data_IF_613982149213
#
_entry.id   IF_613982149213
#
_cell.length_a   1.000
_cell.length_b   1.000
_cell.length_c   1.000
_cell.angle_alpha   90.00
_cell.angle_beta   90.00
_cell.angle_gamma   90.00
#
_symmetry.space_group_name_H-M   'P 1'
#
loop_
_entity.id
_entity.type
_entity.pdbx_description
1 polymer ?
#
# COMPACT_ATOMS: atom_id res chain seq x y z
N UNK A 1 -2.25 -17.63 -36.58
CA UNK A 1 -1.86 -17.72 -35.44
C UNK A 1 -0.54 -17.03 -34.76
N UNK A 2 -1.50 -16.01 -33.60
CA UNK A 2 -0.03 -15.61 -32.58
C UNK A 2 1.58 -16.07 -32.45
N UNK A 3 2.29 -15.34 -32.62
CA UNK A 3 3.43 -15.77 -32.20
C UNK A 3 3.39 -15.51 -30.71
N UNK A 4 4.50 -16.61 -30.38
CA UNK A 4 5.08 -16.47 -29.10
C UNK A 4 4.88 -15.28 -28.37
N UNK A 5 5.98 -14.51 -28.72
CA UNK A 5 6.48 -12.84 -28.21
C UNK A 5 5.19 -11.66 -28.27
N UNK A 6 3.80 -11.94 -29.47
CA UNK A 6 2.54 -11.35 -29.45
C UNK A 6 1.84 -11.70 -28.30
N UNK A 7 1.65 -12.82 -28.32
CA UNK A 7 1.00 -13.72 -26.94
C UNK A 7 1.72 -13.46 -25.52
N UNK A 8 2.68 -13.11 -25.52
CA UNK A 8 3.66 -12.45 -24.32
C UNK A 8 3.30 -10.94 -24.19
N UNK A 9 3.93 -10.28 -25.23
CA UNK A 9 3.32 -9.00 -25.42
C UNK A 9 1.40 -8.08 -24.78
N UNK A 10 0.61 -9.67 -25.40
CA UNK A 10 -0.89 -9.28 -24.57
C UNK A 10 -0.85 -9.20 -23.14
N UNK A 11 0.04 -10.20 -22.91
CA UNK A 11 -0.55 -10.86 -21.47
C UNK A 11 0.27 -9.59 -20.50
N UNK A 12 1.19 -9.43 -20.82
CA UNK A 12 2.19 -8.38 -19.76
C UNK A 12 1.34 -6.84 -19.96
N UNK A 13 0.78 -6.56 -21.30
CA UNK A 13 -0.73 -5.31 -21.35
C UNK A 13 -1.75 -5.72 -20.33
N UNK A 14 -2.16 -6.80 -20.29
CA UNK A 14 -3.22 -7.18 -19.55
C UNK A 14 -2.84 -7.46 -18.52
N UNK A 15 -1.51 -7.88 -18.20
CA UNK A 15 -1.39 -7.75 -16.31
C UNK A 15 -1.25 -5.78 -15.85
N UNK A 16 -0.65 -5.36 -16.60
CA UNK A 16 -0.51 -3.36 -16.35
C UNK A 16 -1.78 -2.75 -16.49
N UNK A 17 -2.95 -3.37 -17.77
CA UNK A 17 -4.14 -2.85 -17.09
C UNK A 17 -4.70 -3.31 -16.43
N UNK A 18 -5.02 -4.45 -15.58
CA UNK A 18 -5.70 -4.73 -14.36
C UNK A 18 -4.68 -4.63 -13.04
N UNK A 19 -3.79 -4.52 -13.34
CA UNK A 19 -2.94 -3.60 -12.18
C UNK A 19 -3.03 -2.00 -12.09
N UNK A 20 -3.34 -1.29 -13.25
CA UNK A 20 -4.04 0.35 -12.78
C UNK A 20 -5.27 0.15 -12.33
N UNK A 21 -6.22 -0.76 -13.23
CA UNK A 21 -7.57 -1.01 -12.51
C UNK A 21 -7.71 -1.22 -11.14
N UNK A 22 -7.22 -2.52 -10.17
CA UNK A 22 -7.25 -2.32 -8.97
C UNK A 22 -6.46 -1.08 -8.55
N UNK A 23 -5.43 -0.39 -8.32
CA UNK A 23 -4.84 0.70 -8.17
C UNK A 23 -6.11 2.12 -8.40
N UNK A 24 -6.54 2.07 -8.99
CA UNK A 24 -8.13 3.24 -9.77
C UNK A 24 -9.26 2.60 -8.70
N UNK A 25 -9.37 1.51 -8.00
CA UNK A 25 -10.33 0.99 -7.82
C UNK A 25 -10.17 0.74 -6.18
N UNK A 26 -8.77 0.97 -5.91
CA UNK A 26 -7.99 1.94 -4.53
C UNK A 26 -8.10 3.21 -3.75
N UNK A 27 -8.01 4.10 -4.98
CA UNK A 27 -8.23 5.62 -4.59
C UNK A 27 -9.59 5.82 -4.30
N UNK A 28 -10.74 5.28 -4.53
CA UNK A 28 -12.11 6.28 -4.18
C UNK A 28 -11.91 5.51 -2.67
N UNK A 29 -11.78 4.31 -2.17
CA UNK A 29 -11.84 3.73 -0.77
C UNK A 29 -11.05 4.22 0.19
N UNK A 30 -9.56 4.96 -0.42
CA UNK A 30 -8.48 5.97 0.24
C UNK A 30 -7.74 4.91 1.18
N UNK A 31 -7.06 4.00 1.20
CA UNK A 31 -5.97 3.15 1.85
C UNK A 31 -5.87 4.59 3.04
N UNK A 32 -5.85 4.04 4.63
CA UNK A 32 -5.56 5.16 5.23
C UNK A 32 -4.22 5.05 6.45
N UNK A 33 -3.44 5.94 6.19
CA UNK A 33 -2.16 5.38 6.87
C UNK A 33 -2.22 5.05 8.30
N UNK A 34 -3.18 4.94 9.41
CA UNK A 34 -3.46 4.66 10.48
C UNK A 34 -3.24 2.67 10.28
N UNK A 35 -4.28 2.45 9.32
CA UNK A 35 -5.23 1.03 8.71
C UNK A 35 -4.01 -0.10 8.08
N UNK A 36 -2.97 1.09 7.49
CA UNK A 36 -1.75 0.35 6.99
C UNK A 36 -0.57 0.15 8.15
N UNK A 37 -0.67 1.15 8.71
CA UNK A 37 0.36 0.89 10.04
C UNK A 37 -0.26 -0.15 10.71
N UNK A 38 -1.65 -0.11 11.33
CA UNK A 38 -2.04 -1.46 11.98
C UNK A 38 -1.54 -3.18 11.39
N UNK A 39 -2.01 -3.06 9.99
CA UNK A 39 -1.84 -4.31 9.45
C UNK A 39 -0.18 -4.46 9.18
N UNK A 40 0.11 -3.53 8.95
CA UNK A 40 2.09 -3.31 8.95
C UNK A 40 2.54 -4.10 10.74
N UNK A 41 1.90 -3.67 11.59
CA UNK A 41 2.56 -3.84 12.98
C UNK A 41 1.96 -5.86 13.20
N UNK A 42 0.61 -5.72 12.88
CA UNK A 42 -0.70 -7.02 12.84
C UNK A 42 0.97 -8.23 12.25
N UNK A 43 1.71 -7.60 11.03
CA UNK A 43 2.30 -8.97 10.10
C UNK A 43 3.67 -8.43 9.89
N UNK A 44 4.05 -7.73 9.08
CA UNK A 44 5.44 -7.65 8.70
C UNK A 44 6.38 -7.36 9.38
N UNK A 45 5.88 -6.16 10.38
CA UNK A 45 7.14 -5.32 10.99
C UNK A 45 6.48 -5.15 12.80
N UNK A 46 6.27 -6.62 13.40
CA UNK A 46 5.28 -6.63 14.55
C UNK A 46 6.47 -5.62 15.65
N UNK A 47 7.80 -5.81 15.40
CA UNK A 47 8.78 -5.24 16.70
C UNK A 47 9.68 -4.28 15.92
N UNK A 48 9.37 -3.62 15.19
CA UNK A 48 9.64 -2.35 14.34
C UNK A 48 9.35 -1.01 15.44
N UNK A 49 10.45 0.05 15.28
CA UNK A 49 9.84 1.44 15.74
C UNK A 49 8.62 1.33 14.86
N UNK A 50 7.85 2.61 16.16
CA UNK A 50 6.14 3.25 15.40
C UNK A 50 6.57 4.07 14.41
N UNK A 51 7.96 5.21 14.24
CA UNK A 51 8.15 5.76 13.37
C UNK A 51 8.80 5.12 11.90
N UNK A 52 9.11 4.01 11.76
CA UNK A 52 9.84 3.32 10.91
C UNK A 52 8.88 2.92 10.29
N UNK A 53 7.47 2.06 11.15
CA UNK A 53 5.87 1.81 10.70
C UNK A 53 5.31 2.75 9.57
N UNK A 54 4.98 4.36 10.94
CA UNK A 54 4.67 5.09 10.07
C UNK A 54 5.13 5.93 8.48
N UNK A 55 6.41 5.88 8.46
CA UNK A 55 6.67 6.28 6.96
C UNK A 55 6.61 5.25 6.09
N UNK A 56 6.94 3.66 6.42
CA UNK A 56 6.53 2.87 5.72
C UNK A 56 5.04 2.61 4.84
N UNK A 57 3.93 3.13 5.94
CA UNK A 57 2.91 3.16 5.69
C UNK A 57 2.60 4.73 4.34
N UNK A 58 3.51 5.77 5.19
CA UNK A 58 3.11 6.63 4.21
C UNK A 58 3.32 6.34 2.93
N UNK A 59 4.83 5.92 2.26
CA UNK A 59 5.47 5.56 0.69
C UNK A 59 4.38 4.66 0.35
N UNK A 60 3.56 3.46 1.62
CA UNK A 60 3.10 2.72 0.66
C UNK A 60 1.74 3.08 0.14
N UNK A 61 1.17 4.05 0.62
CA UNK A 61 0.23 5.41 0.07
C UNK A 61 0.31 6.08 -0.64
N UNK A 62 1.91 6.51 -0.97
CA UNK A 62 2.14 7.24 -1.93
C UNK A 62 2.27 6.49 -3.19
N UNK A 63 2.90 4.99 -3.09
CA UNK A 63 3.06 4.56 -4.26
C UNK A 63 1.58 3.63 -4.69
N UNK A 64 0.65 3.91 -3.92
CA UNK A 64 -0.74 3.61 -4.23
C UNK A 64 -1.32 4.39 -5.79
N UNK A 65 -0.77 5.93 -5.96
CA UNK A 65 -0.42 6.03 -7.41
C UNK A 65 -0.96 5.88 -8.62
N UNK A 66 -1.90 6.13 -9.27
CA UNK A 66 -1.83 5.65 -10.44
C UNK A 66 -0.51 5.67 -11.78
N UNK A 67 -0.47 7.39 -11.73
CA UNK A 67 1.11 7.84 -12.16
C UNK A 67 1.79 7.06 -11.77
N UNK A 68 3.02 6.29 -12.01
CA UNK A 68 4.56 5.69 -11.40
C UNK A 68 4.90 7.07 -10.44
N UNK A 69 4.79 7.06 -9.47
CA UNK A 69 6.27 8.01 -8.89
C UNK A 69 7.50 8.25 -9.37
N UNK A 70 8.07 9.58 -9.79
CA UNK A 70 9.51 9.76 -9.71
C UNK A 70 10.17 9.40 -8.34
N UNK A 71 10.52 8.46 -8.13
CA UNK A 71 10.98 7.84 -6.81
C UNK A 71 12.01 8.20 -6.46
N UNK A 72 12.98 9.25 -7.04
CA UNK A 72 14.27 9.94 -6.47
C UNK A 72 14.28 10.17 -4.78
N UNK A 73 15.15 9.81 -4.21
CA UNK A 73 15.45 9.79 -3.03
C UNK A 73 15.08 10.95 -1.96
N UNK A 74 15.77 11.71 -3.13
CA UNK A 74 15.21 13.45 -2.37
C UNK A 74 13.66 13.55 -2.40
N UNK A 75 12.93 13.68 -3.48
CA UNK A 75 11.79 13.33 -3.64
C UNK A 75 10.66 12.53 -3.01
N UNK A 76 11.22 11.43 -2.62
CA UNK A 76 11.37 10.47 -1.67
C UNK A 76 11.09 11.30 -0.21
N UNK A 77 12.37 11.62 0.18
CA UNK A 77 12.46 11.92 1.93
C UNK A 77 11.81 13.12 1.70
N UNK A 78 11.45 14.34 0.73
CA UNK A 78 10.39 15.17 1.04
C UNK A 78 8.98 14.80 1.14
N UNK A 79 9.03 13.93 0.59
CA UNK A 79 7.07 13.97 0.50
C UNK A 79 6.97 12.69 1.84
N UNK A 80 7.97 12.35 2.75
CA UNK A 80 7.37 11.27 3.28
C UNK A 80 8.10 11.62 4.66
N UNK A 81 9.04 13.44 4.64
CA UNK A 81 9.11 14.05 5.75
C UNK A 81 10.38 13.26 6.76
N UNK A 82 11.48 12.76 5.83
CA UNK A 82 13.06 11.93 6.08
C UNK A 82 13.88 12.05 5.76
N UNK A 83 15.16 11.59 6.34
CA UNK A 83 16.17 11.86 5.16
C UNK A 83 16.30 11.24 4.05
N UNK A 84 16.83 11.65 2.98
CA UNK A 84 17.34 10.58 1.38
C UNK A 84 18.05 9.31 1.84
N UNK A 85 19.11 8.75 3.37
CA UNK A 85 19.08 7.62 3.48
C UNK A 85 18.09 6.64 4.25
N UNK A 86 17.21 7.71 4.94
CA UNK A 86 16.22 7.24 5.49
C UNK A 86 15.23 6.83 4.46
N UNK A 87 14.62 7.29 3.29
CA UNK A 87 14.15 7.15 1.92
C UNK A 87 14.89 5.90 0.86
N UNK A 88 16.18 5.75 1.03
CA UNK A 88 16.26 4.60 0.36
C UNK A 88 16.07 3.11 1.42
N UNK A 89 16.27 3.40 2.84
CA UNK A 89 15.97 2.32 3.71
C UNK A 89 14.93 1.89 3.93
N UNK A 90 13.63 2.17 3.25
CA UNK A 90 12.44 2.58 3.46
C UNK A 90 11.70 1.84 2.14
N UNK A 91 12.56 2.16 0.79
CA UNK A 91 12.36 1.31 -0.44
C UNK A 91 13.37 0.47 -0.14
N UNK A 92 14.26 -0.11 -0.13
CA UNK A 92 14.68 -1.37 0.43
C UNK A 92 14.04 -2.18 1.43
N UNK A 93 13.35 -1.98 2.17
CA UNK A 93 12.32 -2.90 3.15
C UNK A 93 11.38 -3.04 2.32
N UNK A 94 10.49 -2.14 2.10
CA UNK A 94 9.21 -2.70 0.91
C UNK A 94 9.85 -3.93 -0.06
N UNK A 95 11.11 -3.61 -0.80
CA UNK A 95 11.73 -4.28 -1.84
C UNK A 95 11.77 -5.83 -1.44
N UNK A 96 12.30 -5.84 0.11
CA UNK A 96 12.55 -7.19 0.95
C UNK A 96 11.56 -8.04 1.19
N UNK A 97 10.18 -6.93 1.44
CA UNK A 97 9.25 -7.55 2.28
C UNK A 97 8.38 -8.04 0.55
N UNK A 98 8.83 -7.83 -0.35
CA UNK A 98 8.07 -7.95 -1.82
C UNK A 98 6.94 -7.25 -1.78
N UNK A 99 6.77 -5.74 -1.59
CA UNK A 99 5.50 -4.93 -1.97
C UNK A 99 5.32 -3.86 -2.55
N UNK A 100 6.66 -3.74 -2.83
CA UNK A 100 6.97 -2.60 -4.20
C UNK A 100 8.79 -3.70 -4.97
N UNK A 101 8.56 -2.80 -6.03
CA UNK A 101 9.28 -3.31 -7.04
C UNK A 101 9.97 -2.29 -7.89
N UNK A 102 11.20 -2.28 -8.49
CA UNK A 102 11.73 -1.44 -9.48
C UNK A 102 11.51 -1.97 -10.38
N UNK A 103 10.89 -0.05 -11.42
CA UNK A 103 9.44 -0.14 -12.12
C UNK A 103 10.50 0.46 -13.26
N UNK A 104 11.77 0.88 -13.24
CA UNK A 104 12.05 1.86 -14.68
C UNK A 104 13.47 2.63 -13.30
N UNK A 105 14.21 3.29 -14.49
CA UNK A 105 15.02 4.34 -13.73
C UNK A 105 14.35 5.45 -12.71
N UNK A 106 15.00 5.20 -11.39
CA UNK A 106 14.30 5.82 -10.45
C UNK A 106 13.09 5.81 -10.58
N UNK A 107 12.27 4.69 -10.54
CA UNK A 107 10.59 4.24 -10.34
C UNK A 107 10.87 3.02 -9.94
N UNK A 108 9.67 3.23 -8.56
CA UNK A 108 9.08 2.14 -8.08
C UNK A 108 7.68 2.16 -7.86
N UNK A 109 7.49 0.60 -8.64
CA UNK A 109 6.04 -0.14 -8.56
C UNK A 109 5.71 -0.55 -7.34
N UNK A 110 4.01 -0.51 -6.37
CA UNK A 110 3.66 -2.04 -5.87
C UNK A 110 3.47 -3.02 -7.09
N UNK A 111 4.00 -4.11 -6.14
CA UNK A 111 3.75 -5.69 -7.01
C UNK A 111 2.25 -5.98 -6.46
N UNK A 112 1.98 -7.29 -7.25
CA UNK A 112 0.63 -7.69 -6.99
C UNK A 112 0.69 -8.07 -5.44
N UNK A 113 1.66 -8.64 -4.58
CA UNK A 113 1.76 -8.40 -3.27
C UNK A 113 1.46 -7.33 -1.91
N UNK A 114 1.55 -6.36 -3.41
CA UNK A 114 1.65 -4.62 -2.40
C UNK A 114 0.28 -4.39 -2.36
N UNK A 115 -0.35 -4.60 -3.58
CA UNK A 115 -1.58 -4.40 -4.09
C UNK A 115 -2.80 -5.44 -3.03
N UNK A 116 -2.39 -6.70 -3.04
CA UNK A 116 -3.01 -7.61 -2.35
C UNK A 116 -3.01 -7.56 -1.03
N UNK A 117 -2.04 -6.90 -0.27
CA UNK A 117 -2.08 -6.13 1.24
C UNK A 117 -2.80 -5.18 1.28
N UNK A 118 -2.78 -4.18 0.45
CA UNK A 118 -3.70 -3.16 0.75
C UNK A 118 -5.38 -2.71 0.44
N UNK A 119 -5.85 -3.98 -0.37
CA UNK A 119 -6.70 -4.53 -0.87
C UNK A 119 -7.56 -5.65 0.32
N UNK A 120 -6.73 -5.80 0.60
CA UNK A 120 -7.09 -6.73 2.00
C UNK A 120 -7.27 -5.44 3.46
N UNK A 121 -6.38 -4.53 3.50
CA UNK A 121 -7.27 -3.70 4.28
C UNK A 121 -8.15 -3.08 4.14
N UNK A 122 -8.76 -2.87 2.69
CA UNK A 122 -10.10 -2.03 2.35
C UNK A 122 -11.37 -3.22 2.56
N UNK A 123 -10.60 -4.58 2.05
CA UNK A 123 -11.69 -5.69 2.38
C UNK A 123 -12.09 -5.76 3.99
N UNK A 124 -10.92 -5.82 4.75
CA UNK A 124 -11.69 -5.62 6.53
C UNK A 124 -11.99 -4.70 6.56
N UNK A 125 -12.20 -3.47 6.12
CA UNK A 125 -12.94 -2.14 6.06
C UNK A 125 -14.71 -2.69 5.92
N UNK A 126 -14.71 -3.13 4.55
CA UNK A 126 -16.00 -3.44 4.57
C UNK A 126 -17.22 -4.34 5.07
N UNK A 127 -15.89 -5.62 5.84
CA UNK A 127 -16.46 -6.78 6.28
C UNK A 127 -16.94 -6.63 7.72
N UNK A 128 -16.24 -5.07 8.20
CA UNK A 128 -16.15 -4.80 9.94
C UNK A 128 -17.82 -4.10 9.83
N UNK A 129 -18.92 -4.89 10.49
CA UNK A 129 -20.24 -4.07 10.43
C UNK A 129 -19.70 -3.02 11.66
N UNK A 130 -20.30 -1.63 11.24
CA UNK A 130 -19.88 -0.68 11.68
C UNK A 130 -21.46 -0.52 13.00
N UNK A 131 -21.12 -0.54 14.27
CA UNK A 131 -22.09 -0.26 15.25
C UNK A 131 -23.31 -1.18 15.96
N UNK A 132 -23.10 -2.18 16.55
CA UNK A 132 -23.61 -2.28 17.83
C UNK A 132 -22.86 -1.47 18.89
N UNK A 133 -23.79 -0.53 19.42
CA UNK A 133 -24.03 0.41 20.70
C UNK A 133 -24.02 -0.54 21.56
N UNK A 134 -23.20 -0.40 22.36
CA UNK A 134 -23.74 -0.92 24.07
C UNK A 134 -23.79 0.28 24.99
N UNK A 135 -24.91 0.68 24.19
CA UNK A 135 -25.43 1.81 25.20
C UNK A 135 -26.97 1.91 25.64
N UNK A 136 -27.04 0.27 26.57
CA UNK A 136 -28.33 0.28 27.22
C UNK A 136 -27.74 -0.15 28.59
N UNK A 137 -27.38 0.88 29.44
CA UNK A 137 -27.96 0.33 30.74
C UNK A 137 -27.33 1.92 31.31
N UNK A 138 -28.76 2.85 31.63
CA UNK A 138 -28.87 3.30 33.23
C UNK A 138 -30.57 3.02 33.63
N UNK A 139 -30.15 2.04 34.57
CA UNK A 139 -30.70 1.83 35.74
C UNK A 139 -31.51 3.33 36.48
N UNK A 140 -32.16 3.77 36.59
CA UNK A 140 -32.13 4.42 38.46
C UNK A 140 -34.23 4.21 38.80
N UNK A 141 -33.66 2.99 39.68
CA UNK A 141 -35.05 3.35 40.43
C UNK A 141 -35.19 4.12 41.43
N UNK A 142 -36.68 4.75 41.32
CA UNK A 142 -37.35 4.63 42.54
C UNK A 142 -38.84 5.66 41.67
#
# INVERSE_FOLDING_TARGET
>A
MLSAAERQHWSERQAALQQRLRLEALAPHGVRIPEIEAALRAGLLPKSRWTHVRHMARLLQWLCRTDLPDTRYDRVAAALGCSESGAYKLLAALKRHGLACKAGFLRYALTDRGIEFLEGIVRSRKGSPAGISPGGMRGETL
#
